data_IF_193189140535
#
_entry.id   IF_193189140535
#
_cell.length_a   1.000
_cell.length_b   1.000
_cell.length_c   1.000
_cell.angle_alpha   90.00
_cell.angle_beta   90.00
_cell.angle_gamma   90.00
#
_symmetry.space_group_name_H-M   'P 1'
#
loop_
_entity.id
_entity.type
_entity.pdbx_description
1 polymer ?
#
# COMPACT_ATOMS: atom_id res chain seq x y z
N UNK A 1 -40.94 -4.99 -2.13
CA UNK A 1 -41.03 -4.33 -4.09
C UNK A 1 -40.13 -5.28 -4.25
N UNK A 2 -40.52 -6.30 -4.91
CA UNK A 2 -39.52 -7.15 -5.71
C UNK A 2 -38.41 -6.94 -6.94
N UNK A 3 -37.31 -6.43 -7.15
CA UNK A 3 -36.67 -6.27 -7.76
C UNK A 3 -36.68 -7.12 -9.00
N UNK A 4 -37.15 -7.09 -10.39
CA UNK A 4 -37.28 -7.63 -11.45
C UNK A 4 -35.55 -8.38 -11.31
N UNK A 5 -35.89 -10.20 -11.03
CA UNK A 5 -34.80 -11.01 -11.95
C UNK A 5 -34.41 -10.33 -12.96
N UNK A 6 -32.72 -10.27 -13.43
CA UNK A 6 -32.22 -9.71 -14.33
C UNK A 6 -32.43 -11.83 -15.14
N UNK A 7 -33.08 -11.53 -16.70
CA UNK A 7 -32.58 -12.91 -16.93
C UNK A 7 -31.24 -13.24 -16.82
N UNK A 8 -31.09 -14.73 -17.38
CA UNK A 8 -29.96 -15.58 -17.08
C UNK A 8 -29.15 -15.24 -18.36
N UNK A 9 -27.99 -14.39 -17.40
CA UNK A 9 -26.96 -14.66 -18.54
C UNK A 9 -26.43 -15.38 -19.71
N UNK A 10 -26.47 -15.09 -20.84
CA UNK A 10 -26.29 -15.89 -22.03
C UNK A 10 -24.41 -16.84 -21.22
N UNK A 11 -25.13 -18.20 -21.27
CA UNK A 11 -23.54 -18.83 -20.89
C UNK A 11 -22.47 -18.21 -21.65
N UNK A 12 -21.61 -17.80 -21.34
CA UNK A 12 -20.20 -17.26 -21.61
C UNK A 12 -19.32 -18.93 -22.60
N UNK A 13 -18.65 -18.56 -23.13
CA UNK A 13 -18.26 -19.74 -23.89
C UNK A 13 -16.69 -18.89 -23.38
N UNK A 14 -15.82 -20.12 -22.97
CA UNK A 14 -14.57 -19.42 -22.09
C UNK A 14 -13.34 -20.12 -22.78
N UNK A 15 -13.62 -20.80 -23.75
CA UNK A 15 -13.30 -22.02 -24.69
C UNK A 15 -12.23 -20.81 -25.61
N UNK A 16 -12.62 -20.21 -26.28
CA UNK A 16 -11.19 -19.39 -26.96
C UNK A 16 -10.68 -18.95 -26.50
N UNK A 17 -10.92 -18.03 -25.04
CA UNK A 17 -10.15 -18.01 -23.84
C UNK A 17 -8.93 -18.90 -23.76
N UNK A 18 -9.53 -20.14 -23.12
CA UNK A 18 -8.76 -20.87 -22.45
C UNK A 18 -7.52 -21.61 -23.20
N UNK A 19 -7.36 -21.50 -24.80
CA UNK A 19 -6.43 -21.47 -25.88
C UNK A 19 -5.43 -21.08 -25.52
N UNK A 20 -5.34 -19.24 -24.99
CA UNK A 20 -4.78 -18.36 -25.47
C UNK A 20 -4.39 -18.07 -23.87
N UNK A 21 -4.58 -18.39 -22.73
CA UNK A 21 -3.95 -18.35 -21.75
C UNK A 21 -3.45 -19.34 -20.71
N UNK A 22 -2.64 -19.20 -19.89
CA UNK A 22 -1.60 -20.08 -19.37
C UNK A 22 -2.50 -21.24 -18.44
N UNK A 23 -3.58 -20.43 -17.27
CA UNK A 23 -4.64 -21.27 -16.58
C UNK A 23 -5.91 -20.03 -16.48
N UNK A 24 -6.90 -21.03 -16.66
CA UNK A 24 -8.54 -20.35 -16.26
C UNK A 24 -9.41 -21.58 -15.55
N UNK A 25 -9.44 -20.64 -14.37
CA UNK A 25 -10.30 -21.81 -13.30
C UNK A 25 -11.84 -20.69 -13.75
N UNK A 26 -12.60 -21.88 -14.28
CA UNK A 26 -14.70 -21.11 -13.99
C UNK A 26 -14.69 -21.60 -12.54
N UNK A 27 -15.74 -20.35 -12.49
CA UNK A 27 -16.51 -20.23 -11.48
C UNK A 27 -17.66 -21.92 -11.73
N UNK A 28 -17.71 -22.43 -9.85
CA UNK A 28 -18.13 -23.62 -9.80
C UNK A 28 -17.14 -25.12 -9.95
N UNK A 29 -15.91 -24.44 -10.22
CA UNK A 29 -14.91 -25.58 -9.75
C UNK A 29 -14.18 -25.82 -8.79
N UNK A 30 -13.62 -26.91 -8.22
CA UNK A 30 -13.02 -26.87 -7.21
C UNK A 30 -11.44 -25.87 -6.76
N UNK A 31 -11.14 -26.29 -8.00
CA UNK A 31 -9.89 -24.88 -8.90
C UNK A 31 -9.71 -23.56 -8.68
N UNK A 32 -11.39 -23.56 -9.09
CA UNK A 32 -11.77 -22.15 -8.80
C UNK A 32 -11.76 -21.36 -6.99
N UNK A 33 -12.25 -22.75 -6.58
CA UNK A 33 -13.07 -22.39 -4.82
C UNK A 33 -11.45 -22.06 -3.98
N UNK A 34 -10.56 -22.68 -4.92
CA UNK A 34 -8.85 -22.36 -4.27
C UNK A 34 -8.38 -21.09 -4.74
N UNK A 35 -8.11 -21.14 -6.23
CA UNK A 35 -7.77 -19.69 -6.59
C UNK A 35 -8.16 -17.83 -6.46
N UNK A 36 -9.80 -18.37 -5.88
CA UNK A 36 -10.53 -17.50 -5.43
C UNK A 36 -10.78 -17.23 -4.02
N UNK A 37 -10.34 -18.33 -2.77
CA UNK A 37 -10.33 -17.76 -1.70
C UNK A 37 -8.53 -17.64 -1.19
N UNK A 38 -7.65 -18.21 -2.40
CA UNK A 38 -5.98 -17.61 -2.36
C UNK A 38 -5.90 -16.14 -2.97
N UNK A 39 -6.57 -15.45 -3.93
CA UNK A 39 -6.92 -14.29 -4.35
C UNK A 39 -6.84 -13.31 -3.45
N UNK A 40 -7.21 -13.40 -2.54
CA UNK A 40 -7.23 -12.12 -0.75
C UNK A 40 -6.41 -12.45 -0.01
N UNK A 41 -5.65 -11.63 0.75
CA UNK A 41 -5.17 -11.59 1.86
C UNK A 41 -5.80 -11.67 3.07
N UNK A 42 -7.30 -10.54 3.30
CA UNK A 42 -8.00 -10.51 4.47
C UNK A 42 -9.76 -10.85 4.23
N UNK A 43 -9.20 -12.22 5.53
CA UNK A 43 -10.30 -13.04 5.49
C UNK A 43 -11.69 -12.52 5.94
N UNK A 44 -11.54 -11.23 6.71
CA UNK A 44 -13.10 -10.28 6.86
C UNK A 44 -13.60 -10.36 4.96
N UNK A 45 -13.10 -10.29 4.57
CA UNK A 45 -14.23 -9.67 2.54
C UNK A 45 -14.06 -10.53 1.84
N UNK A 46 -14.15 -12.25 1.83
CA UNK A 46 -13.85 -13.17 1.39
C UNK A 46 -15.46 -13.87 1.70
N UNK A 47 -15.83 -12.99 1.18
CA UNK A 47 -18.09 -14.14 1.15
C UNK A 47 -18.30 -13.89 -0.37
N UNK A 48 -18.68 -13.19 -0.64
CA UNK A 48 -19.83 -13.07 -1.85
C UNK A 48 -19.57 -12.79 -3.14
N UNK A 49 -18.65 -12.21 -3.01
CA UNK A 49 -17.92 -11.61 -4.28
C UNK A 49 -17.16 -12.80 -5.14
N UNK A 50 -17.38 -12.58 -6.05
CA UNK A 50 -17.00 -14.21 -6.91
C UNK A 50 -17.28 -13.91 -8.85
N UNK A 51 -15.87 -13.58 -9.37
CA UNK A 51 -15.78 -13.65 -10.50
C UNK A 51 -16.33 -14.67 -11.33
N UNK A 52 -16.50 -14.51 -12.68
CA UNK A 52 -17.24 -15.48 -13.29
C UNK A 52 -16.43 -16.43 -13.93
N UNK A 53 -15.09 -15.60 -14.53
CA UNK A 53 -13.95 -16.77 -14.30
C UNK A 53 -12.43 -16.05 -13.55
N UNK A 54 -11.44 -16.63 -13.18
CA UNK A 54 -9.98 -16.11 -12.85
C UNK A 54 -8.91 -16.54 -14.34
N UNK A 55 -8.27 -16.05 -14.77
CA UNK A 55 -6.65 -16.05 -15.65
C UNK A 55 -5.90 -15.84 -14.37
N UNK A 56 -4.90 -16.81 -14.90
CA UNK A 56 -3.29 -16.69 -14.05
C UNK A 56 -2.85 -16.26 -15.74
N UNK A 57 -2.23 -15.18 -15.54
CA UNK A 57 -1.34 -14.57 -16.69
C UNK A 57 -0.27 -14.53 -16.56
N UNK A 58 1.20 -15.18 -17.62
CA UNK A 58 2.22 -15.38 -17.36
C UNK A 58 3.23 -14.47 -18.56
N UNK A 59 2.14 -13.74 -19.30
CA UNK A 59 2.62 -12.46 -19.95
C UNK A 59 1.68 -11.62 -20.36
N UNK A 60 2.21 -10.49 -21.28
CA UNK A 60 1.28 -9.13 -21.43
C UNK A 60 0.62 -9.41 -22.56
N UNK A 61 0.92 -10.40 -23.27
CA UNK A 61 0.11 -11.18 -24.31
C UNK A 61 -1.04 -11.66 -23.87
N UNK A 62 -1.07 -12.47 -22.81
CA UNK A 62 -1.96 -13.32 -22.01
C UNK A 62 -2.72 -12.53 -21.44
N UNK A 63 -2.34 -11.16 -21.09
CA UNK A 63 -3.27 -9.91 -20.69
C UNK A 63 -4.16 -9.22 -21.38
N UNK A 64 -3.18 -9.19 -22.51
CA UNK A 64 -4.23 -8.69 -23.92
C UNK A 64 -5.19 -9.58 -24.39
N UNK A 65 -5.00 -10.31 -24.35
CA UNK A 65 -5.82 -11.64 -24.83
C UNK A 65 -7.66 -11.90 -23.63
N UNK A 66 -6.65 -11.67 -22.74
CA UNK A 66 -8.09 -11.89 -21.56
C UNK A 66 -8.72 -10.44 -21.65
N UNK A 67 -8.42 -9.22 -21.84
CA UNK A 67 -8.98 -7.90 -21.83
C UNK A 67 -9.47 -7.89 -23.00
N UNK A 68 -9.18 -8.43 -24.79
CA UNK A 68 -9.74 -8.32 -25.59
C UNK A 68 -11.25 -9.00 -25.38
N UNK A 69 -10.91 -10.33 -24.66
CA UNK A 69 -12.39 -11.19 -24.37
C UNK A 69 -13.25 -11.16 -23.45
N UNK A 70 -12.70 -9.95 -22.48
CA UNK A 70 -13.43 -9.45 -21.86
C UNK A 70 -14.40 -8.34 -22.33
N UNK A 71 -13.59 -7.38 -23.25
CA UNK A 71 -14.90 -6.68 -23.94
C UNK A 71 -15.61 -7.22 -24.82
N UNK A 72 -15.25 -8.25 -25.80
CA UNK A 72 -16.20 -8.78 -26.78
C UNK A 72 -17.69 -9.49 -25.71
N UNK A 73 -17.01 -9.90 -24.48
CA UNK A 73 -18.50 -10.41 -23.57
C UNK A 73 -18.81 -9.67 -22.86
N UNK A 74 -18.71 -8.35 -22.93
CA UNK A 74 -19.07 -7.20 -22.03
C UNK A 74 -18.94 -7.37 -20.70
N UNK A 75 -17.57 -8.46 -20.49
CA UNK A 75 -17.40 -8.88 -18.83
C UNK A 75 -16.41 -7.52 -18.66
N UNK A 76 -16.58 -6.97 -16.91
CA UNK A 76 -15.70 -6.09 -16.14
C UNK A 76 -14.56 -7.42 -16.02
N UNK A 77 -13.25 -5.97 -15.70
CA UNK A 77 -12.08 -7.04 -15.74
C UNK A 77 -11.44 -6.23 -14.23
N UNK A 78 -11.11 -7.23 -12.99
CA UNK A 78 -10.58 -6.81 -11.94
C UNK A 78 -9.05 -7.07 -11.97
N UNK A 79 -8.15 -6.86 -11.46
CA UNK A 79 -7.01 -6.68 -11.54
C UNK A 79 -6.02 -8.01 -9.80
N UNK A 80 -4.87 -8.38 -10.15
CA UNK A 80 -4.50 -9.09 -8.72
C UNK A 80 -2.99 -9.15 -9.31
N UNK A 81 -2.51 -8.55 -8.13
CA UNK A 81 -0.91 -8.71 -7.84
C UNK A 81 -1.05 -9.34 -7.07
N UNK A 82 -0.29 -9.59 -5.36
CA UNK A 82 -0.42 -10.49 -4.06
C UNK A 82 -1.54 -10.53 -3.54
N UNK A 83 -2.53 -9.94 -3.45
CA UNK A 83 -3.80 -9.64 -3.04
C UNK A 83 -3.73 -9.03 -1.47
N UNK A 84 -3.01 -8.64 -1.45
CA UNK A 84 -2.36 -7.37 -0.11
C UNK A 84 -3.37 -6.28 0.06
N UNK A 85 -4.24 -5.79 -0.77
CA UNK A 85 -5.75 -4.74 -0.96
C UNK A 85 -6.52 -5.05 0.64
N UNK A 86 -6.32 -4.40 1.55
CA UNK A 86 -7.28 -4.06 2.75
C UNK A 86 -8.56 -4.47 2.52
N UNK A 87 -9.02 -3.97 1.40
CA UNK A 87 -10.38 -4.22 0.78
C UNK A 87 -10.86 -5.15 -0.08
N UNK A 88 -9.70 -5.91 -0.30
CA UNK A 88 -10.19 -7.08 -1.65
C UNK A 88 -10.52 -6.56 -3.08
N UNK A 89 -9.33 -5.12 -3.43
CA UNK A 89 -9.80 -4.79 -4.81
C UNK A 89 -9.79 -5.76 -5.63
N UNK A 90 -9.12 -6.70 -5.76
CA UNK A 90 -9.19 -7.73 -6.84
C UNK A 90 -10.20 -8.59 -7.35
N UNK A 91 -11.25 -8.83 -5.74
CA UNK A 91 -12.10 -8.87 -6.59
C UNK A 91 -13.42 -8.39 -6.56
N UNK A 92 -14.03 -8.97 -8.11
CA UNK A 92 -14.96 -8.29 -8.40
C UNK A 92 -16.31 -9.44 -8.00
N UNK A 93 -17.73 -9.04 -8.16
CA UNK A 93 -18.58 -10.07 -8.49
C UNK A 93 -19.21 -9.83 -9.77
N UNK A 94 -19.40 -11.37 -10.58
CA UNK A 94 -18.77 -11.64 -11.69
C UNK A 94 -17.98 -10.84 -13.09
N UNK A 95 -17.45 -11.15 -13.95
CA UNK A 95 -16.79 -10.65 -14.99
C UNK A 95 -15.12 -11.58 -14.43
N UNK A 96 -13.88 -10.89 -15.03
CA UNK A 96 -13.13 -11.86 -15.21
C UNK A 96 -12.02 -11.32 -14.35
N UNK A 97 -11.17 -11.91 -12.98
CA UNK A 97 -10.13 -11.77 -12.39
C UNK A 97 -9.03 -11.60 -13.23
N UNK A 98 -7.96 -11.08 -13.64
CA UNK A 98 -6.69 -11.25 -14.35
C UNK A 98 -5.60 -11.30 -13.04
N UNK A 99 -5.20 -12.85 -12.85
CA UNK A 99 -4.26 -12.54 -11.60
C UNK A 99 -3.04 -12.17 -12.37
N UNK A 100 -2.17 -11.00 -12.31
CA UNK A 100 -0.69 -10.67 -12.98
C UNK A 100 0.18 -11.05 -12.32
N UNK A 101 0.36 -12.01 -10.63
CA UNK A 101 1.15 -12.55 -9.62
C UNK A 101 2.13 -13.80 -10.54
N UNK A 102 1.72 -13.92 -11.64
CA UNK A 102 2.86 -14.77 -12.62
C UNK A 102 3.29 -14.11 -13.39
N UNK A 103 3.36 -12.48 -13.39
CA UNK A 103 4.39 -11.77 -13.70
C UNK A 103 5.42 -11.39 -12.97
N UNK A 104 6.16 -12.00 -12.49
CA UNK A 104 7.21 -11.49 -11.29
C UNK A 104 8.30 -11.49 -11.02
N UNK A 105 8.64 -11.44 -12.53
CA UNK A 105 10.39 -10.91 -13.07
C UNK A 105 10.89 -10.24 -12.45
N UNK A 106 12.38 -9.55 -12.35
CA UNK A 106 13.15 -9.14 -12.17
C UNK A 106 14.16 -9.02 -12.57
N UNK A 107 14.62 -7.90 -13.21
CA UNK A 107 15.48 -8.26 -14.00
C UNK A 107 16.52 -6.93 -14.29
N UNK A 108 17.55 -6.97 -13.47
CA UNK A 108 18.13 -6.08 -12.93
C UNK A 108 19.36 -5.27 -14.28
N UNK A 109 19.55 -4.19 -14.79
CA UNK A 109 20.65 -3.47 -15.61
C UNK A 109 21.57 -2.77 -14.39
N UNK A 110 22.16 -3.14 -13.78
CA UNK A 110 23.10 -2.54 -12.84
C UNK A 110 23.93 -1.26 -13.38
N UNK A 111 24.81 -1.53 -14.55
CA UNK A 111 25.04 -0.64 -15.10
C UNK A 111 24.62 0.87 -15.73
N UNK A 112 23.19 0.81 -15.28
CA UNK A 112 22.48 1.93 -16.23
C UNK A 112 21.65 2.34 -14.75
N UNK A 113 21.93 1.79 -13.68
CA UNK A 113 20.66 1.56 -12.77
C UNK A 113 19.89 1.53 -12.92
N UNK A 114 19.17 0.65 -13.42
CA UNK A 114 17.89 0.36 -13.71
C UNK A 114 17.09 -1.58 -13.84
N UNK A 115 15.95 -1.23 -13.56
CA UNK A 115 15.51 -2.83 -13.19
C UNK A 115 13.97 -3.04 -14.01
N UNK A 116 13.36 -4.01 -14.51
CA UNK A 116 12.64 -4.46 -15.07
C UNK A 116 11.24 -5.03 -14.10
N UNK A 117 10.69 -5.02 -13.91
CA UNK A 117 9.95 -5.63 -12.71
C UNK A 117 8.69 -6.01 -13.25
N UNK A 118 7.86 -7.02 -12.77
CA UNK A 118 6.82 -7.26 -13.28
C UNK A 118 5.99 -7.03 -11.91
N UNK A 119 4.66 -6.73 -12.17
CA UNK A 119 3.29 -6.18 -10.78
C UNK A 119 3.53 -7.03 -9.67
N UNK A 120 3.88 -8.75 -10.55
CA UNK A 120 3.85 -10.25 -9.36
C UNK A 120 4.87 -9.74 -8.55
N UNK A 121 6.03 -9.37 -8.81
CA UNK A 121 7.23 -9.37 -8.12
C UNK A 121 7.44 -9.04 -6.60
N UNK A 122 7.43 -9.74 -5.66
CA UNK A 122 7.35 -9.12 -4.27
C UNK A 122 8.39 -7.92 -3.38
N UNK A 123 8.21 -7.13 -2.85
CA UNK A 123 9.42 -6.03 -2.64
C UNK A 123 10.68 -6.83 -2.11
N UNK A 124 10.42 -8.04 -1.01
CA UNK A 124 11.45 -8.76 -0.72
C UNK A 124 12.07 -9.46 -1.74
N UNK A 125 11.88 -10.16 -2.67
CA UNK A 125 12.62 -10.79 -4.18
C UNK A 125 13.42 -9.55 -4.77
N UNK A 126 12.58 -8.37 -4.74
CA UNK A 126 13.26 -7.26 -5.53
C UNK A 126 14.67 -6.32 -4.81
N UNK A 127 14.63 -6.45 -3.27
CA UNK A 127 15.04 -6.21 -2.03
C UNK A 127 16.79 -7.28 -2.60
N UNK A 128 16.12 -8.47 -2.60
CA UNK A 128 17.38 -9.48 -2.24
C UNK A 128 18.27 -9.54 -4.09
N UNK A 129 17.26 -9.26 -4.95
CA UNK A 129 17.94 -9.34 -6.66
C UNK A 129 18.76 -7.88 -6.91
N UNK A 130 18.70 -6.81 -6.06
CA UNK A 130 19.01 -5.34 -6.09
C UNK A 130 20.16 -5.67 -5.13
N UNK A 131 20.39 -5.76 -4.23
CA UNK A 131 21.35 -6.61 -3.17
C UNK A 131 22.85 -6.79 -3.66
N UNK A 132 22.42 -7.98 -4.41
CA UNK A 132 23.40 -8.71 -5.47
C UNK A 132 24.45 -7.51 -6.20
N UNK A 133 23.78 -6.22 -6.19
CA UNK A 133 24.42 -5.19 -7.62
C UNK A 133 24.61 -4.07 -6.74
N UNK A 134 24.58 -4.28 -5.28
CA UNK A 134 24.74 -2.84 -4.34
C UNK A 134 23.87 -1.73 -4.39
N UNK A 135 22.51 -2.20 -5.13
CA UNK A 135 21.05 -0.84 -5.65
C UNK A 135 20.21 -1.33 -4.60
N UNK A 136 19.44 -0.16 -5.19
CA UNK A 136 18.37 -0.43 -3.83
C UNK A 136 16.89 0.74 -4.51
N UNK A 137 15.99 -0.14 -4.31
CA UNK A 137 14.67 0.61 -4.63
C UNK A 137 13.57 1.16 -3.51
N UNK A 138 12.86 2.28 -3.52
CA UNK A 138 12.06 2.33 -1.99
C UNK A 138 10.53 1.22 -2.35
N UNK A 139 10.41 0.05 -1.43
CA UNK A 139 10.07 -0.58 -1.64
C UNK A 139 8.68 -0.30 -0.18
N UNK A 140 7.87 -1.15 0.25
CA UNK A 140 6.88 -1.34 1.21
C UNK A 140 7.55 -1.78 2.48
N UNK A 141 6.89 -1.29 3.74
CA UNK A 141 7.55 -2.34 4.75
C UNK A 141 7.79 -3.73 5.12
N UNK A 142 6.08 -4.23 4.26
CA UNK A 142 5.78 -5.73 3.79
C UNK A 142 6.57 -5.77 3.15
N UNK A 143 7.79 -7.10 3.00
CA UNK A 143 8.33 -8.21 1.53
C UNK A 143 7.25 -8.36 0.70
N UNK A 144 6.03 -9.24 1.15
CA UNK A 144 5.24 -10.01 0.73
C UNK A 144 4.20 -9.25 -0.35
N UNK A 145 4.43 -7.76 -0.38
CA UNK A 145 3.61 -7.31 -1.18
C UNK A 145 4.08 -6.67 -2.41
N UNK A 146 3.24 -6.91 -3.47
CA UNK A 146 4.18 -7.15 -5.01
C UNK A 146 3.68 -5.21 -5.33
N UNK A 147 4.72 -5.78 -6.38
CA UNK A 147 4.82 -4.00 -6.78
C UNK A 147 4.09 -3.40 -7.68
N UNK A 148 3.02 -4.37 -8.38
CA UNK A 148 2.02 -3.97 -8.47
C UNK A 148 0.89 -2.83 -8.43
N UNK A 149 0.13 -3.22 -7.27
CA UNK A 149 -0.57 -2.78 -6.60
C UNK A 149 0.23 -0.95 -5.54
N UNK A 150 1.51 -1.97 -5.17
CA UNK A 150 2.16 -0.72 -4.11
C UNK A 150 2.50 0.26 -5.40
N UNK A 151 3.13 0.79 -6.30
CA UNK A 151 3.54 1.57 -7.08
C UNK A 151 2.31 2.24 -7.61
N UNK A 152 1.80 1.61 -8.10
CA UNK A 152 -0.05 2.16 -8.60
C UNK A 152 -0.73 3.47 -8.15
N UNK A 153 -0.07 2.75 -6.10
CA UNK A 153 -0.76 3.42 -5.07
C UNK A 153 -0.23 4.68 -5.00
N UNK A 154 1.23 4.74 -5.36
CA UNK A 154 2.34 5.64 -5.32
C UNK A 154 3.46 5.07 -4.50
N UNK A 155 3.18 4.36 -3.29
CA UNK A 155 4.72 3.63 -2.76
C UNK A 155 4.80 3.93 -1.86
N UNK A 156 4.48 4.51 -0.87
CA UNK A 156 4.72 5.01 0.49
C UNK A 156 5.77 4.06 1.59
N UNK A 157 7.33 3.84 1.48
CA UNK A 157 8.12 2.84 2.35
C UNK A 157 9.37 3.18 2.71
N UNK A 158 10.39 2.53 2.84
CA UNK A 158 11.94 2.81 3.66
C UNK A 158 12.16 4.15 2.66
N UNK A 159 12.66 4.84 3.63
CA UNK A 159 13.54 5.95 3.17
C UNK A 159 12.67 7.30 2.09
N UNK A 160 11.33 6.64 2.08
CA UNK A 160 10.34 8.10 1.98
C UNK A 160 10.81 9.48 2.04
N UNK A 161 11.43 10.03 3.01
CA UNK A 161 12.06 11.11 3.34
C UNK A 161 13.26 11.36 2.26
N UNK A 162 14.19 10.82 1.50
CA UNK A 162 14.88 11.28 0.97
C UNK A 162 15.00 10.28 -1.06
N UNK A 163 14.05 9.83 -0.97
CA UNK A 163 13.88 9.15 -2.14
C UNK A 163 12.69 9.50 -2.64
N UNK A 164 11.90 9.88 -1.80
CA UNK A 164 10.10 9.94 -2.19
C UNK A 164 9.64 8.95 -2.26
N UNK A 165 7.95 9.17 -2.87
CA UNK A 165 7.42 7.83 -3.43
C UNK A 165 7.78 7.01 -4.50
N UNK A 166 7.45 5.70 -4.20
CA UNK A 166 8.47 4.92 -5.17
C UNK A 166 7.86 5.07 -6.61
N UNK A 167 6.69 5.63 -6.91
CA UNK A 167 6.18 5.67 -7.91
C UNK A 167 6.71 7.15 -8.72
N UNK A 168 7.62 7.99 -8.04
CA UNK A 168 8.17 8.87 -8.49
C UNK A 168 9.74 8.37 -9.14
N UNK A 169 10.38 7.24 -8.90
CA UNK A 169 11.09 6.51 -9.27
C UNK A 169 10.83 5.66 -10.12
N UNK A 170 9.79 5.98 -11.10
CA UNK A 170 9.80 5.03 -12.38
C UNK A 170 9.86 5.79 -13.26
N UNK A 171 10.75 4.99 -14.63
CA UNK A 171 11.32 5.60 -15.88
C UNK A 171 9.84 5.61 -16.87
N UNK A 172 9.22 4.09 -16.86
CA UNK A 172 8.26 3.60 -17.34
C UNK A 172 7.57 2.66 -17.30
N UNK A 173 6.55 2.50 -17.97
CA UNK A 173 5.44 1.43 -17.59
C UNK A 173 5.08 0.67 -18.64
N UNK A 174 5.00 -0.68 -18.93
CA UNK A 174 3.96 -1.23 -19.84
C UNK A 174 2.91 -1.54 -18.73
N UNK A 175 1.58 -1.33 -20.03
CA UNK A 175 0.27 -1.39 -19.90
C UNK A 175 -0.83 -2.30 -21.02
N UNK A 176 -1.36 -2.76 -20.16
CA UNK A 176 -2.97 -2.93 -21.74
C UNK A 176 -3.82 -2.59 -21.13
N UNK A 177 -4.39 -1.75 -22.15
CA UNK A 177 -5.60 -0.74 -22.33
C UNK A 177 -6.72 -1.51 -22.57
N UNK A 178 -7.80 -0.77 -22.43
CA UNK A 178 -8.91 -1.48 -22.31
C UNK A 178 -9.09 -1.94 -23.52
N UNK A 179 -8.86 -1.28 -25.10
CA UNK A 179 -8.35 -2.02 -25.94
C UNK A 179 -8.12 -3.03 -26.63
N UNK A 180 -7.01 -3.67 -25.28
CA UNK A 180 -6.37 -4.61 -25.69
C UNK A 180 -5.21 -4.36 -26.26
N UNK A 181 -4.67 -3.14 -26.47
CA UNK A 181 -3.54 -2.66 -27.02
C UNK A 181 -2.11 -2.22 -25.74
N UNK A 182 -1.07 -3.05 -26.41
CA UNK A 182 -0.03 -2.73 -25.53
C UNK A 182 1.17 -1.39 -25.61
N UNK A 183 1.26 -0.69 -24.53
CA UNK A 183 1.47 0.64 -24.73
C UNK A 183 2.99 0.37 -23.27
N UNK A 184 3.87 1.07 -23.86
CA UNK A 184 4.90 1.71 -23.22
C UNK A 184 4.21 3.23 -22.35
N UNK A 185 4.27 3.36 -21.32
CA UNK A 185 3.92 4.77 -21.53
C UNK A 185 5.20 5.63 -19.93
N UNK A 186 5.41 7.38 -20.69
CA UNK A 186 6.42 7.39 -19.56
C UNK A 186 6.00 9.01 -19.38
N UNK A 187 6.88 10.10 -19.20
CA UNK A 187 7.04 10.91 -19.21
C UNK A 187 7.01 11.68 -20.18
N UNK A 188 7.73 10.83 -21.95
CA UNK A 188 7.63 11.26 -23.37
C UNK A 188 6.78 10.70 -23.94
N UNK A 189 6.04 9.75 -23.36
CA UNK A 189 5.24 8.45 -24.12
C UNK A 189 3.87 8.23 -23.45
N UNK A 190 2.67 8.57 -24.01
CA UNK A 190 1.47 8.72 -23.60
C UNK A 190 1.39 9.45 -22.41
N UNK A 191 2.13 10.83 -21.19
CA UNK A 191 2.36 11.35 -20.56
C UNK A 191 1.29 11.91 -19.44
N UNK A 192 -0.33 11.63 -19.73
CA UNK A 192 -1.30 11.54 -19.25
C UNK A 192 -1.52 10.19 -18.53
N UNK A 193 -1.08 9.16 -18.98
CA UNK A 193 -1.81 7.92 -18.59
C UNK A 193 -0.40 7.42 -17.90
N UNK A 194 0.68 8.02 -17.93
CA UNK A 194 1.39 7.68 -17.05
C UNK A 194 1.51 8.46 -15.64
N UNK A 195 1.26 9.70 -15.61
CA UNK A 195 0.53 10.70 -15.02
C UNK A 195 -0.38 9.50 -13.98
N UNK A 196 -1.69 9.08 -14.65
CA UNK A 196 -2.67 8.64 -13.82
C UNK A 196 -2.25 7.23 -13.17
N UNK A 197 -1.30 5.99 -13.11
CA UNK A 197 -0.89 5.37 -13.26
C UNK A 197 0.15 5.80 -11.72
N UNK A 198 0.96 6.90 -11.83
CA UNK A 198 1.79 7.41 -10.78
C UNK A 198 0.41 7.52 -9.18
N UNK A 199 -0.46 6.78 -8.71
CA UNK A 199 -1.36 7.38 -7.39
C UNK A 199 -2.39 7.26 -7.99
N UNK A 200 -3.21 6.20 -8.64
CA UNK A 200 -4.63 5.89 -9.01
C UNK A 200 -4.64 4.78 -8.48
N UNK A 201 -3.70 4.07 -8.35
CA UNK A 201 -4.06 2.64 -7.07
C UNK A 201 -5.58 1.31 -7.83
N UNK A 202 -5.96 1.43 -7.38
CA UNK A 202 -6.97 0.27 -7.46
C UNK A 202 -8.17 0.69 -8.21
N UNK A 203 -7.76 2.49 -8.94
CA UNK A 203 -8.98 3.37 -9.70
C UNK A 203 -7.92 3.31 -11.15
N UNK A 204 -6.95 2.94 -11.45
CA UNK A 204 -6.68 3.01 -12.40
C UNK A 204 -7.15 2.28 -13.76
N UNK A 205 -7.40 2.86 -14.63
CA UNK A 205 -7.49 1.86 -16.07
C UNK A 205 -7.14 1.19 -17.03
N UNK A 206 -5.96 1.22 -16.80
CA UNK A 206 -5.15 -0.17 -17.76
C UNK A 206 -4.78 -1.35 -16.77
N UNK A 207 -4.15 -2.69 -17.83
CA UNK A 207 -3.57 -3.20 -16.85
C UNK A 207 -1.99 -3.24 -16.81
N UNK A 208 -1.38 -3.10 -15.56
CA UNK A 208 0.16 -3.44 -15.80
C UNK A 208 1.03 -4.62 -15.67
N UNK A 209 1.61 -4.49 -17.22
CA UNK A 209 2.39 -5.58 -17.57
C UNK A 209 4.16 -5.65 -16.40
N UNK A 210 4.84 -4.52 -17.09
CA UNK A 210 5.62 -4.22 -16.02
C UNK A 210 5.90 -2.76 -15.89
N UNK A 211 7.33 -2.55 -14.94
CA UNK A 211 7.68 -1.23 -14.25
C UNK A 211 9.20 -1.36 -14.84
N UNK A 212 9.77 0.21 -15.54
CA UNK A 212 11.03 0.83 -15.44
C UNK A 212 11.23 1.27 -14.23
N UNK A 213 12.19 0.84 -13.63
CA UNK A 213 12.49 1.21 -12.39
C UNK A 213 13.79 1.93 -12.85
N UNK A 214 13.78 3.35 -11.74
CA UNK A 214 15.12 4.17 -11.26
C UNK A 214 15.69 2.90 -9.96
N UNK A 215 16.87 3.16 -10.29
CA UNK A 215 17.37 2.76 -8.72
C UNK A 215 18.53 3.34 -8.22
N UNK A 216 18.70 3.65 -6.46
CA UNK A 216 19.48 4.15 -5.75
C UNK A 216 20.84 3.12 -5.71
N UNK A 217 21.75 3.85 -5.14
CA UNK A 217 22.63 3.33 -4.54
C UNK A 217 22.24 2.46 -3.03
N UNK A 218 22.93 1.21 -2.71
CA UNK A 218 22.28 0.74 -1.52
C UNK A 218 22.65 1.60 -0.37
N UNK A 219 21.93 2.00 0.61
CA UNK A 219 22.60 2.92 1.81
C UNK A 219 23.18 1.11 2.55
N UNK A 220 24.88 1.49 3.13
CA UNK A 220 25.64 0.36 4.06
C UNK A 220 24.89 0.34 5.23
N UNK A 221 24.12 0.67 5.87
CA UNK A 221 23.32 0.34 7.57
C UNK A 221 22.47 1.44 7.40
N UNK A 222 21.48 0.52 8.35
CA UNK A 222 20.27 1.21 8.85
C UNK A 222 20.68 0.77 10.66
N UNK A 223 20.09 2.11 11.67
CA UNK A 223 20.10 1.84 12.91
C UNK A 223 18.91 1.78 13.45
N UNK A 224 18.23 1.05 14.74
CA UNK A 224 16.94 1.41 14.90
C UNK A 224 17.21 1.40 16.19
N UNK A 225 16.56 2.46 16.65
CA UNK A 225 16.22 2.81 18.10
C UNK A 225 15.06 2.78 18.80
N UNK A 226 14.81 1.98 19.88
CA UNK A 226 12.87 1.54 20.27
C UNK A 226 13.03 1.66 21.91
N UNK A 227 12.04 2.64 22.33
CA UNK A 227 11.91 2.79 23.42
C UNK A 227 10.04 2.49 23.31
N UNK A 228 9.48 2.07 24.33
CA UNK A 228 7.97 1.93 24.79
C UNK A 228 7.85 2.18 26.25
N UNK A 229 6.68 3.19 26.41
CA UNK A 229 5.73 4.32 27.35
C UNK A 229 4.96 4.08 27.48
N UNK A 230 4.16 3.79 28.87
CA UNK A 230 2.68 3.85 28.96
C UNK A 230 1.59 4.61 28.63
N UNK A 231 0.93 4.52 28.11
CA UNK A 231 0.44 5.08 27.19
C UNK A 231 -0.22 6.75 28.03
N UNK A 232 -0.42 6.73 29.29
CA UNK A 232 -0.25 8.15 29.78
C UNK A 232 0.91 8.88 29.56
N UNK A 233 2.17 8.33 29.50
CA UNK A 233 3.27 9.20 29.07
C UNK A 233 2.77 9.95 27.89
N UNK A 234 2.04 9.95 26.92
CA UNK A 234 1.51 10.57 25.42
C UNK A 234 1.53 12.10 25.89
N UNK A 235 1.32 12.68 27.28
CA UNK A 235 1.29 13.88 27.14
C UNK A 235 2.47 14.70 27.20
N UNK A 236 3.72 13.77 28.21
CA UNK A 236 4.83 14.17 28.14
C UNK A 236 5.77 14.32 26.84
N UNK A 237 5.49 13.06 26.18
CA UNK A 237 6.22 12.87 24.54
C UNK A 237 5.52 13.81 23.62
N UNK A 238 4.44 14.00 23.47
CA UNK A 238 4.25 14.76 22.44
C UNK A 238 4.74 15.85 21.92
N UNK A 239 5.04 16.67 22.42
CA UNK A 239 5.91 17.99 22.57
C UNK A 239 7.66 17.28 21.90
N UNK A 240 8.05 16.77 22.55
CA UNK A 240 9.48 15.75 22.46
C UNK A 240 9.35 15.42 21.23
N UNK A 241 8.90 14.66 20.99
CA UNK A 241 8.97 13.51 19.55
C UNK A 241 8.72 14.24 18.56
N UNK A 242 7.66 15.28 18.57
CA UNK A 242 7.60 16.51 17.47
C UNK A 242 8.92 17.41 17.07
N UNK A 243 9.44 17.50 18.68
CA UNK A 243 11.38 18.46 18.33
C UNK A 243 12.33 17.75 18.21
N UNK A 244 11.95 16.00 18.36
CA UNK A 244 13.74 15.20 18.21
C UNK A 244 13.17 14.68 16.59
N UNK A 245 11.30 14.58 15.87
CA UNK A 245 11.39 14.29 15.27
C UNK A 245 12.40 15.27 13.84
N UNK A 246 11.63 16.65 13.84
CA UNK A 246 12.11 18.09 13.53
C UNK A 246 13.46 18.04 13.48
N UNK A 247 14.29 17.50 14.91
CA UNK A 247 15.90 17.71 14.62
C UNK A 247 16.55 16.43 14.39
N UNK A 248 15.70 15.16 14.19
CA UNK A 248 16.53 14.28 13.03
C UNK A 248 16.38 14.03 11.90
N UNK A 249 17.72 13.51 10.92
CA UNK A 249 17.70 13.55 9.50
C UNK A 249 16.26 12.79 8.50
N UNK A 250 16.24 14.21 7.56
CA UNK A 250 15.04 13.62 6.34
C UNK A 250 15.30 12.04 5.98
N UNK A 251 16.32 11.30 6.30
CA UNK A 251 16.48 9.75 6.08
C UNK A 251 16.18 8.91 7.07
N UNK A 252 15.68 9.68 8.03
CA UNK A 252 15.08 8.93 8.88
C UNK A 252 13.50 8.61 9.04
N UNK A 253 12.90 7.73 9.50
CA UNK A 253 11.44 7.39 10.03
C UNK A 253 11.39 7.01 11.18
N UNK A 254 10.33 7.74 11.50
CA UNK A 254 9.95 7.77 13.21
C UNK A 254 8.63 7.17 12.97
N UNK A 255 8.29 6.12 13.99
CA UNK A 255 7.00 5.16 13.87
C UNK A 255 6.83 5.81 15.28
N UNK A 256 5.27 6.06 15.62
CA UNK A 256 5.11 5.78 17.29
C UNK A 256 3.65 4.88 17.15
N UNK A 257 3.79 3.68 17.85
CA UNK A 257 2.90 2.60 17.93
C UNK A 257 2.06 3.17 19.28
N UNK A 258 0.88 3.13 18.85
CA UNK A 258 -0.40 3.65 20.09
C UNK A 258 -0.58 1.88 20.08
N UNK A 259 -0.75 1.01 20.91
CA UNK A 259 -1.66 -0.07 21.44
C UNK A 259 -1.52 -0.82 22.43
N UNK A 260 -1.21 -1.77 22.60
CA UNK A 260 -0.57 -2.80 23.43
C UNK A 260 0.96 -3.13 23.62
N UNK A 261 2.02 -2.80 24.04
CA UNK A 261 2.99 -3.56 24.18
C UNK A 261 2.71 -5.10 24.10
N UNK A 262 3.73 -5.47 23.15
CA UNK A 262 3.78 -6.87 22.61
C UNK A 262 3.72 -7.92 23.49
N UNK A 263 4.90 -7.24 25.02
CA UNK A 263 5.51 -8.45 26.01
C UNK A 263 4.51 -8.75 27.26
N UNK A 264 3.82 -7.28 27.19
CA UNK A 264 2.70 -7.09 29.07
C UNK A 264 1.40 -7.34 28.44
N UNK A 265 1.29 -6.77 26.92
CA UNK A 265 0.03 -6.37 26.79
C UNK A 265 -0.78 -4.79 27.59
N UNK A 266 -0.56 -4.30 28.16
CA UNK A 266 -0.92 -3.26 29.17
C UNK A 266 -1.03 -2.35 27.20
N UNK A 267 -1.69 -1.40 28.01
CA UNK A 267 -1.77 -0.12 26.64
C UNK A 267 -0.52 0.94 26.96
N UNK A 268 -0.19 0.77 25.37
CA UNK A 268 1.45 1.47 25.47
C UNK A 268 1.57 2.33 24.27
N UNK A 269 2.93 3.13 24.30
CA UNK A 269 3.20 4.46 23.25
C UNK A 269 5.04 4.10 22.77
N UNK A 270 5.37 3.22 21.58
CA UNK A 270 6.29 2.50 21.46
C UNK A 270 6.36 3.20 20.40
N UNK A 271 7.76 4.45 20.68
CA UNK A 271 8.55 4.93 19.57
C UNK A 271 9.48 4.44 18.39
N UNK A 272 9.97 4.02 17.34
CA UNK A 272 10.86 3.57 16.90
C UNK A 272 11.44 4.54 16.23
N UNK A 273 12.64 5.24 16.09
CA UNK A 273 13.18 5.93 15.24
C UNK A 273 14.48 5.12 14.23
N UNK A 274 13.92 4.80 12.76
CA UNK A 274 15.41 4.17 12.08
C UNK A 274 15.86 5.49 11.22
N UNK A 275 17.02 5.29 11.33
CA UNK A 275 18.28 5.97 10.87
C UNK A 275 18.88 5.21 9.83
N UNK A 276 18.75 5.78 8.43
CA UNK A 276 19.61 4.84 7.24
C UNK A 276 20.29 5.42 6.78
N UNK A 277 21.71 5.41 6.88
CA UNK A 277 23.50 6.12 6.18
C UNK A 277 24.06 5.20 5.04
N UNK A 278 25.19 5.88 5.25
CA UNK A 278 26.40 4.99 4.20
C UNK A 278 27.30 4.69 4.89
N UNK A 279 27.11 4.77 6.40
CA UNK A 279 28.03 3.50 7.51
C UNK A 279 26.89 4.02 8.69
N UNK A 280 27.40 2.86 9.82
CA UNK A 280 26.70 2.95 10.95
C UNK A 280 26.72 3.78 11.81
N UNK A 281 27.44 4.30 12.02
CA UNK A 281 27.99 5.70 12.46
C UNK A 281 26.88 6.48 11.91
N UNK A 282 27.06 6.89 10.80
CA UNK A 282 26.29 8.03 10.17
C UNK A 282 24.20 7.74 10.16
N UNK A 283 24.63 6.41 10.49
CA UNK A 283 22.67 5.46 10.33
C UNK A 283 22.26 6.26 12.35
N UNK A 284 23.30 5.88 13.18
CA UNK A 284 23.03 5.83 14.48
C UNK A 284 23.03 7.64 14.54
N UNK A 285 23.94 8.61 14.12
CA UNK A 285 23.93 9.80 14.31
C UNK A 285 22.21 10.15 13.89
N UNK A 286 21.63 10.08 12.80
CA UNK A 286 20.40 10.29 12.32
C UNK A 286 18.92 10.47 13.27
N UNK A 287 19.73 9.72 14.13
CA UNK A 287 18.43 9.30 15.18
C UNK A 287 19.01 9.67 16.56
N UNK A 288 20.37 10.37 17.13
CA UNK A 288 20.60 10.75 18.16
C UNK A 288 19.95 11.46 19.01
N UNK A 289 18.51 12.40 18.44
CA UNK A 289 17.43 13.28 19.28
C UNK A 289 16.94 12.50 19.81
N UNK A 290 16.68 11.44 19.78
CA UNK A 290 15.37 10.36 20.20
C UNK A 290 16.04 9.75 21.78
N UNK A 291 17.77 10.23 21.99
CA UNK A 291 18.57 9.30 22.90
C UNK A 291 17.86 10.33 24.72
N UNK A 292 17.40 10.79 24.38
CA UNK A 292 17.20 11.83 25.67
C UNK A 292 15.68 12.04 25.76
N UNK A 293 14.24 11.07 25.72
CA UNK A 293 12.79 11.16 26.28
C UNK A 293 12.78 12.08 27.42
N UNK A 294 11.75 12.61 28.01
CA UNK A 294 11.56 13.66 28.97
C UNK A 294 11.62 12.74 29.60
N UNK A 295 11.98 13.11 31.17
CA UNK A 295 11.92 12.70 32.59
C UNK A 295 10.96 12.05 32.79
N UNK A 296 9.84 12.91 33.19
CA UNK A 296 8.25 12.73 33.04
C UNK A 296 7.61 11.59 32.60
N UNK A 297 7.82 11.03 31.14
CA UNK A 297 8.05 9.72 30.43
C UNK A 297 7.77 8.36 31.17
N UNK A 298 6.97 7.76 31.46
CA UNK A 298 7.39 6.07 32.02
C UNK A 298 8.02 5.87 31.23
N UNK A 299 8.93 4.66 31.25
CA UNK A 299 9.32 3.58 30.41
C UNK A 299 9.07 2.17 30.89
N UNK A 300 8.52 1.41 30.08
CA UNK A 300 8.11 0.07 30.35
C UNK A 300 9.29 -0.88 30.20
N UNK A 301 10.49 -0.05 29.92
CA UNK A 301 11.71 -1.10 29.79
C UNK A 301 13.01 0.17 29.69
N UNK A 302 14.26 -0.58 29.25
CA UNK A 302 15.31 -0.19 29.14
C UNK A 302 15.27 0.27 27.36
N UNK A 303 15.37 1.08 26.85
CA UNK A 303 14.96 1.65 24.98
C UNK A 303 16.35 0.44 24.73
N UNK A 304 16.16 0.40 23.63
CA UNK A 304 16.59 -0.68 22.61
C UNK A 304 17.20 -0.20 21.38
N UNK A 305 18.58 -0.29 21.20
CA UNK A 305 19.29 -0.02 20.28
C UNK A 305 19.82 -1.19 19.14
N UNK A 306 19.78 -1.30 17.62
CA UNK A 306 20.16 -2.35 17.09
C UNK A 306 20.82 -1.80 15.58
N UNK A 307 21.88 -2.25 15.52
CA UNK A 307 22.42 -2.10 13.96
C UNK A 307 22.06 -3.37 12.87
N UNK A 308 21.16 -2.44 11.71
CA UNK A 308 20.60 -3.34 11.01
C UNK A 308 21.37 -2.90 9.51
N UNK A 309 21.36 -4.28 8.81
CA UNK A 309 21.93 -3.79 7.22
C UNK A 309 20.64 -3.09 6.40
N UNK A 310 20.41 -2.30 5.47
CA UNK A 310 19.72 -1.60 4.99
C UNK A 310 18.41 -2.80 4.53
N UNK A 311 18.86 -4.20 3.70
CA UNK A 311 17.98 -5.41 3.22
C UNK A 311 17.28 -5.97 4.66
N UNK A 312 17.66 -5.89 5.72
CA UNK A 312 16.74 -6.34 6.82
C UNK A 312 15.53 -5.38 7.64
N UNK A 313 15.96 -4.38 6.88
CA UNK A 313 14.36 -3.36 7.40
C UNK A 313 12.70 -3.45 6.98
N UNK A 314 12.78 -4.41 5.50
CA UNK A 314 11.20 -5.46 5.35
C UNK A 314 11.22 -6.20 6.23
N UNK A 315 11.66 -6.83 7.14
CA UNK A 315 11.14 -7.63 8.19
C UNK A 315 11.40 -7.10 9.32
N UNK A 316 11.72 -6.21 9.53
CA UNK A 316 10.61 -5.15 10.81
C UNK A 316 9.50 -5.45 10.75
N UNK A 317 8.42 -5.45 9.37
CA UNK A 317 7.07 -5.59 9.46
C UNK A 317 6.48 -6.75 8.87
N UNK A 318 5.47 -7.48 9.57
CA UNK A 318 5.03 -8.61 9.20
C UNK A 318 3.81 -8.64 9.57
N UNK A 319 2.89 -8.51 8.86
CA UNK A 319 1.09 -8.86 8.39
C UNK A 319 1.27 -10.44 8.29
N UNK A 320 0.30 -10.77 9.34
CA UNK A 320 0.16 -12.17 9.68
C UNK A 320 -1.30 -12.72 9.01
N UNK A 321 -0.96 -14.02 8.39
CA UNK A 321 -1.45 -14.48 7.38
C UNK A 321 -3.13 -15.06 7.67
N UNK A 322 -3.84 -14.98 7.61
CA UNK A 322 -5.39 -15.77 7.61
C UNK A 322 -6.10 -15.03 8.85
N UNK A 323 -5.61 -13.88 8.75
CA UNK A 323 -6.38 -13.05 9.80
C UNK A 323 -8.12 -12.22 9.03
N UNK A 324 -8.56 -11.87 9.95
CA UNK A 324 -9.61 -10.68 9.46
C UNK A 324 -9.16 -9.79 10.00
N UNK A 325 -9.15 -8.38 9.02
CA UNK A 325 -8.83 -7.18 8.89
C UNK A 325 -9.76 -6.28 8.57
N UNK A 326 -9.32 -5.18 9.25
CA UNK A 326 -10.17 -3.61 9.02
C UNK A 326 -8.76 -2.80 9.21
N UNK A 327 -8.64 -2.57 8.32
CA UNK A 327 -7.63 -0.76 7.96
C UNK A 327 -7.90 0.18 7.51
N UNK A 328 -7.51 1.30 8.32
CA UNK A 328 -7.48 3.00 7.25
C UNK A 328 -6.32 3.59 7.14
N UNK A 329 -6.21 4.57 6.53
CA UNK A 329 -5.18 5.10 6.92
C UNK A 329 -5.59 6.92 6.57
N UNK A 330 -4.98 7.94 7.39
CA UNK A 330 -5.50 9.03 7.37
C UNK A 330 -3.70 9.52 7.21
N UNK A 331 -3.72 10.60 5.96
CA UNK A 331 -2.62 11.52 5.77
C UNK A 331 -2.73 12.67 6.54
N UNK A 332 -1.64 13.44 7.51
CA UNK A 332 -2.40 14.78 8.65
C UNK A 332 -1.40 15.59 8.32
N UNK A 333 -2.09 16.82 7.90
CA UNK A 333 -1.44 17.90 8.12
C UNK A 333 -1.36 18.81 9.54
N UNK A 334 -0.14 17.80 10.32
CA UNK A 334 -0.52 17.65 11.52
C UNK A 334 1.04 17.13 11.87
N UNK A 335 2.30 17.66 13.12
CA UNK A 335 3.00 17.01 14.01
C UNK A 335 2.40 15.58 14.27
N UNK A 336 3.62 15.09 14.38
CA UNK A 336 3.55 13.37 15.03
C UNK A 336 3.16 13.33 16.61
N UNK A 337 3.59 14.48 17.00
CA UNK A 337 2.77 14.57 18.82
C UNK A 337 1.37 15.04 18.82
N UNK A 338 0.70 16.25 18.05
CA UNK A 338 -0.46 16.15 18.09
C UNK A 338 -1.45 14.71 17.26
N UNK A 339 -0.73 14.41 16.40
CA UNK A 339 -1.17 12.82 15.98
C UNK A 339 -1.44 12.02 16.95
N UNK A 340 -0.59 12.01 18.27
CA UNK A 340 0.22 11.15 19.45
C UNK A 340 -1.22 11.47 20.60
N UNK A 341 -1.02 12.93 20.31
CA UNK A 341 -2.38 13.90 21.44
C UNK A 341 -4.01 13.24 21.18
N UNK A 342 -4.20 13.08 19.93
CA UNK A 342 -5.46 12.67 18.98
C UNK A 342 -5.77 10.80 19.49
N UNK A 343 -5.34 10.01 19.67
CA UNK A 343 -5.35 8.86 19.64
C UNK A 343 -4.68 8.51 21.17
N UNK A 344 -3.74 8.64 21.62
CA UNK A 344 -3.36 7.91 22.99
C UNK A 344 -4.08 7.26 23.75
N UNK A 345 -5.41 8.17 24.01
CA UNK A 345 -6.82 7.72 24.34
C UNK A 345 -7.36 6.57 24.13
N UNK A 346 -7.28 5.72 22.88
CA UNK A 346 -7.52 4.74 22.47
C UNK A 346 -6.23 3.28 22.24
N UNK A 347 -5.42 3.38 23.16
CA UNK A 347 -4.07 2.51 23.40
C UNK A 347 -5.01 1.36 23.76
N UNK A 348 -6.27 1.05 24.51
CA UNK A 348 -6.55 0.13 24.76
C UNK A 348 -7.63 -0.56 23.61
N UNK A 349 -6.63 -1.54 23.15
CA UNK A 349 -7.52 -1.65 21.33
C UNK A 349 -8.00 -2.94 22.04
N UNK A 350 -8.98 -3.84 21.26
CA UNK A 350 -10.20 -5.19 21.23
C UNK A 350 -8.72 -5.98 20.89
N UNK A 351 -8.12 -5.91 20.63
CA UNK A 351 -7.10 -7.53 20.62
C UNK A 351 -5.25 -6.47 20.51
N UNK A 352 -4.41 -7.61 20.81
CA UNK A 352 -2.79 -7.57 21.02
C UNK A 352 -2.27 -6.98 19.71
N UNK A 353 -3.13 -7.59 18.77
CA UNK A 353 -2.53 -7.58 17.29
C UNK A 353 -2.76 -5.94 16.64
N UNK A 354 -4.15 -5.19 17.26
CA UNK A 354 -4.19 -4.03 16.78
C UNK A 354 -3.69 -2.79 17.53
N UNK A 355 -3.12 -1.39 16.51
CA UNK A 355 -2.41 -0.68 16.83
C UNK A 355 -2.76 0.41 15.38
N UNK A 356 -2.35 1.78 16.02
CA UNK A 356 -2.25 2.70 15.20
C UNK A 356 -0.62 2.89 15.18
N UNK A 357 -0.59 3.27 14.09
CA UNK A 357 0.90 3.45 13.95
C UNK A 357 1.25 4.71 12.96
N UNK A 358 1.36 6.06 13.76
CA UNK A 358 1.79 7.16 13.68
C UNK A 358 3.45 7.10 12.49
N UNK A 359 3.33 7.98 11.13
CA UNK A 359 4.87 7.31 10.80
C UNK A 359 5.11 8.84 10.37
N UNK A 360 6.24 9.59 10.46
CA UNK A 360 6.75 10.72 9.81
C UNK A 360 8.32 10.61 9.45
N UNK A 361 8.64 10.61 8.31
CA UNK A 361 9.94 10.82 7.88
C UNK A 361 10.28 12.07 8.96
N UNK A 362 12.05 12.08 8.97
CA UNK A 362 13.06 12.88 10.09
C UNK A 362 12.72 14.76 9.38
N UNK A 363 13.73 15.08 10.06
CA UNK A 363 12.87 16.48 9.63
C UNK A 363 12.18 17.60 9.78
N UNK A 364 12.12 18.79 9.11
CA UNK A 364 11.20 19.82 9.52
C UNK A 364 9.45 19.66 9.29
N UNK A 365 9.52 18.22 8.16
CA UNK A 365 8.46 18.38 7.65
C UNK A 365 8.28 18.63 6.27
N UNK A 366 9.08 18.93 5.57
CA UNK A 366 9.47 19.03 4.28
C UNK A 366 10.17 18.07 3.53
N UNK A 367 9.18 17.21 3.28
CA UNK A 367 9.37 16.09 2.44
C UNK A 367 9.96 16.91 0.71
N UNK A 368 11.50 16.63 0.40
CA UNK A 368 11.50 17.18 -0.85
C UNK A 368 10.65 16.79 -1.89
N UNK A 369 9.89 15.41 -1.75
CA UNK A 369 9.03 14.97 -3.14
C UNK A 369 7.71 15.07 -2.46
N UNK A 370 6.76 15.90 -1.88
CA UNK A 370 5.34 16.07 -1.64
C UNK A 370 5.02 15.64 -2.74
N UNK A 371 3.46 15.34 -3.14
CA UNK A 371 2.56 15.14 -4.41
C UNK A 371 2.71 16.55 -5.19
N UNK A 372 2.65 16.47 -6.15
CA UNK A 372 2.33 17.36 -7.21
C UNK A 372 1.49 16.79 -8.17
N UNK A 373 0.25 17.57 -8.09
CA UNK A 373 -0.77 17.00 -8.81
C UNK A 373 -0.50 17.45 -10.36
N UNK A 374 0.59 18.36 -10.64
CA UNK A 374 1.15 18.63 -12.06
C UNK A 374 1.61 16.98 -12.75
N UNK A 375 2.33 16.55 -12.03
CA UNK A 375 3.39 15.17 -11.93
C UNK A 375 2.40 13.72 -11.80
N UNK A 376 1.72 13.87 -11.16
CA UNK A 376 1.39 12.56 -10.23
C UNK A 376 -0.17 12.41 -10.29
N UNK A 377 -1.24 11.62 -9.77
CA UNK A 377 -2.40 11.14 -9.28
C UNK A 377 -2.21 10.96 -7.61
N UNK A 378 -1.13 11.07 -7.25
CA UNK A 378 -1.17 10.81 -5.81
C UNK A 378 -1.60 11.86 -5.21
N UNK A 379 -2.40 12.13 -4.29
CA UNK A 379 -2.26 13.33 -3.33
C UNK A 379 -2.30 13.27 -1.91
N UNK A 380 -1.88 12.07 -1.59
CA UNK A 380 -1.82 11.55 -0.27
C UNK A 380 0.02 11.85 -0.17
N UNK A 381 0.25 12.87 1.22
CA UNK A 381 1.41 13.49 1.27
C UNK A 381 1.56 14.45 1.98
N UNK A 382 3.05 15.38 2.87
CA UNK A 382 2.82 15.90 3.80
C UNK A 382 3.70 15.38 5.14
N UNK A 383 3.24 16.23 6.06
CA UNK A 383 3.47 15.93 7.51
C UNK A 383 3.42 14.40 7.93
N UNK A 384 3.00 14.08 8.66
CA UNK A 384 2.95 12.45 9.14
C UNK A 384 1.33 11.70 8.88
N UNK A 385 0.97 10.46 8.95
CA UNK A 385 0.30 9.91 8.34
C UNK A 385 0.47 8.81 9.88
N UNK A 386 -1.18 8.19 9.64
CA UNK A 386 -1.53 7.05 10.45
C UNK A 386 -1.83 5.96 9.77
N UNK A 387 -1.46 4.77 10.05
CA UNK A 387 -2.08 3.66 9.53
C UNK A 387 -2.94 3.12 10.99
N UNK A 388 -3.89 2.76 10.74
CA UNK A 388 -4.95 2.15 11.59
C UNK A 388 -5.24 0.38 11.49
N UNK A 389 -4.75 -0.30 12.40
CA UNK A 389 -4.82 -1.89 11.97
C UNK A 389 -5.79 -2.42 12.99
N UNK A 390 -6.72 -3.09 13.06
CA UNK A 390 -7.17 -4.26 13.72
C UNK A 390 -7.14 -5.29 13.02
N UNK A 391 -6.34 -6.42 13.50
CA UNK A 391 -6.77 -7.87 13.06
C UNK A 391 -7.34 -8.75 14.61
N UNK A 392 -8.43 -9.84 13.72
CA UNK A 392 -8.84 -10.28 14.62
C UNK A 392 -8.91 -12.17 14.31
N UNK A 393 -9.28 -12.88 14.52
CA UNK A 393 -9.68 -14.40 14.61
C UNK A 393 -10.94 -14.33 13.86
N UNK A 394 -12.06 -14.11 14.65
CA UNK A 394 -13.46 -14.58 14.89
C UNK A 394 -14.56 -13.07 14.28
N UNK A 395 -15.28 -14.21 13.14
CA UNK A 395 -16.07 -13.15 12.47
C UNK A 395 -17.03 -12.51 13.44
N UNK A 396 -17.15 -13.06 14.79
CA UNK A 396 -18.25 -12.38 15.63
C UNK A 396 -17.69 -11.27 16.06
N UNK A 397 -16.42 -10.81 16.11
CA UNK A 397 -15.85 -9.80 16.48
C UNK A 397 -15.58 -8.38 15.54
N UNK A 398 -16.16 -8.82 14.41
CA UNK A 398 -16.42 -7.84 13.20
C UNK A 398 -16.47 -5.96 13.92
N UNK A 399 -17.71 -6.34 14.19
CA UNK A 399 -18.29 -5.12 14.33
C UNK A 399 -17.21 -4.34 15.73
N UNK A 400 -16.94 -4.81 16.67
CA UNK A 400 -15.97 -4.25 17.33
C UNK A 400 -14.27 -3.78 16.72
N UNK A 401 -13.74 -4.65 16.31
CA UNK A 401 -12.75 -4.60 15.55
C UNK A 401 -12.81 -3.26 15.02
N UNK A 402 -13.70 -2.92 13.78
CA UNK A 402 -14.30 -2.17 12.95
C UNK A 402 -14.78 -1.01 13.48
N UNK A 403 -15.36 -0.93 14.61
CA UNK A 403 -15.57 0.64 15.54
C UNK A 403 -14.48 0.69 15.98
N UNK A 404 -13.90 0.11 16.75
CA UNK A 404 -12.41 0.45 16.77
C UNK A 404 -11.60 1.49 16.20
N UNK A 405 -11.50 1.00 14.54
CA UNK A 405 -10.80 1.81 13.84
C UNK A 405 -11.74 2.80 13.10
N UNK A 406 -13.01 3.18 13.29
CA UNK A 406 -13.63 4.03 12.60
C UNK A 406 -13.72 5.13 13.93
N UNK A 407 -13.19 5.08 15.20
CA UNK A 407 -13.51 5.31 16.12
C UNK A 407 -11.73 6.46 16.28
N UNK A 408 -10.64 5.61 16.05
CA UNK A 408 -9.49 6.47 15.79
C UNK A 408 -9.57 7.16 14.44
N UNK A 409 -10.24 6.50 13.37
CA UNK A 409 -10.27 7.55 12.01
C UNK A 409 -11.23 8.80 12.56
N UNK A 410 -12.27 8.88 13.17
CA UNK A 410 -13.13 10.11 14.15
C UNK A 410 -11.98 11.17 14.47
N UNK A 411 -11.47 10.45 15.53
CA UNK A 411 -10.55 11.18 16.17
C UNK A 411 -9.43 11.85 15.43
N UNK A 412 -8.93 11.32 14.52
CA UNK A 412 -7.89 11.79 13.17
C UNK A 412 -8.68 12.88 11.97
N UNK A 413 -9.65 12.87 12.38
CA UNK A 413 -10.80 13.68 11.21
C UNK A 413 -10.45 14.89 10.91
N UNK A 414 -10.12 16.11 12.12
CA UNK A 414 -9.75 17.16 12.28
C UNK A 414 -8.24 17.77 11.83
N UNK A 415 -7.56 16.78 11.85
CA UNK A 415 -6.23 16.84 11.60
C UNK A 415 -5.76 16.39 10.08
N UNK A 416 -6.54 15.10 9.33
CA UNK A 416 -6.57 15.13 8.36
C UNK A 416 -7.04 15.93 6.79
N UNK A 417 -5.50 15.29 6.15
CA UNK A 417 -6.07 16.06 4.73
C UNK A 417 -5.80 15.46 3.80
N UNK A 418 -5.44 14.30 4.06
CA UNK A 418 -6.08 13.71 2.48
C UNK A 418 -6.25 11.69 3.29
N UNK A 419 -6.42 10.75 2.57
CA UNK A 419 -6.33 9.24 2.46
C UNK A 419 -5.13 8.88 1.46
N UNK A 420 -4.65 7.82 2.00
CA UNK A 420 -3.96 7.50 0.84
C UNK A 420 -4.42 6.29 0.30
N UNK A 421 -4.55 5.78 -1.16
CA UNK A 421 -5.27 5.14 -1.83
C UNK A 421 -4.84 3.51 -1.33
N UNK A 422 -3.71 3.58 -1.32
CA UNK A 422 -2.93 2.23 -1.29
C UNK A 422 -3.68 1.48 0.30
N UNK A 423 -3.85 1.97 1.43
CA UNK A 423 -4.66 1.71 2.45
C UNK A 423 -5.80 1.99 3.06
N UNK A 424 -6.34 3.22 2.27
CA UNK A 424 -7.99 3.44 2.99
C UNK A 424 -8.86 2.93 2.77
N UNK A 425 -9.84 2.48 3.98
CA UNK A 425 -10.88 1.69 3.89
C UNK A 425 -12.17 1.95 2.95
N UNK A 426 -11.84 1.67 1.55
CA UNK A 426 -12.72 2.27 0.41
C UNK A 426 -14.51 1.16 0.95
N UNK A 427 -14.40 0.45 1.82
CA UNK A 427 -15.51 -0.59 1.82
C UNK A 427 -16.39 0.68 2.84
N UNK A 428 -15.92 1.66 3.42
CA UNK A 428 -16.95 2.49 4.34
C UNK A 428 -17.66 3.60 4.03
N UNK A 429 -17.89 3.74 2.32
CA UNK A 429 -18.77 4.28 1.51
C UNK A 429 -17.81 4.56 0.16
N UNK A 430 -18.25 5.27 -0.74
CA UNK A 430 -18.75 5.54 -1.55
C UNK A 430 -17.37 7.20 -1.71
N UNK A 431 -17.84 7.89 -1.01
CA UNK A 431 -17.00 9.14 -0.96
C UNK A 431 -15.48 9.02 -0.34
N UNK A 432 -15.58 7.55 -0.03
CA UNK A 432 -14.19 7.31 0.41
C UNK A 432 -12.89 7.40 -0.50
N UNK A 433 -13.33 6.88 -1.87
CA UNK A 433 -12.63 7.28 -2.94
C UNK A 433 -11.79 8.46 -3.31
N UNK A 434 -13.03 9.43 -2.98
CA UNK A 434 -12.95 10.62 -3.52
C UNK A 434 -11.78 11.50 -2.53
N UNK A 435 -11.74 11.47 -1.24
CA UNK A 435 -10.86 11.47 -0.08
C UNK A 435 -9.57 11.20 -0.30
N UNK A 436 -9.10 10.13 -1.20
CA UNK A 436 -7.98 9.97 -0.99
C UNK A 436 -7.06 10.62 -2.96
N UNK A 437 -7.89 11.77 -3.20
CA UNK A 437 -7.50 12.68 -4.07
C UNK A 437 -8.18 13.91 -3.57
N UNK A 438 -7.01 14.92 -4.62
CA UNK A 438 -7.18 15.97 -4.70
C UNK A 438 -8.64 16.32 -5.85
N UNK A 439 -9.08 17.35 -5.55
CA UNK A 439 -10.94 17.88 -6.59
C UNK A 439 -10.16 17.96 -7.86
N UNK A 440 -8.70 18.45 -7.86
CA UNK A 440 -8.30 18.44 -9.96
C UNK A 440 -7.14 17.16 -9.96
N UNK A 441 -6.82 15.91 -9.16
CA UNK A 441 -6.27 14.70 -9.46
C UNK A 441 -7.73 14.05 -9.67
N UNK A 442 -8.71 13.93 -8.39
CA UNK A 442 -9.81 13.62 -9.08
C UNK A 442 -11.14 13.57 -10.61
N UNK A 443 -10.92 14.90 -10.62
CA UNK A 443 -11.54 15.58 -11.83
C UNK A 443 -10.66 15.15 -13.11
N UNK A 444 -8.90 14.84 -13.12
CA UNK A 444 -8.68 14.88 -14.12
C UNK A 444 -8.43 12.71 -14.49
N UNK A 445 -8.24 12.26 -13.23
CA UNK A 445 -8.52 10.77 -13.32
C UNK A 445 -9.82 10.64 -14.07
N UNK A 446 -11.26 11.07 -13.75
CA UNK A 446 -12.80 10.74 -14.34
C UNK A 446 -12.32 11.11 -16.02
N UNK A 447 -11.74 12.55 -16.38
CA UNK A 447 -11.38 12.52 -17.49
C UNK A 447 -10.91 11.75 -18.43
N UNK A 448 -9.50 11.08 -18.05
CA UNK A 448 -8.71 10.43 -18.96
C UNK A 448 -9.56 8.88 -18.94
N UNK A 449 -10.01 8.64 -17.88
CA UNK A 449 -10.92 7.68 -17.65
C UNK A 449 -12.04 6.95 -18.74
N UNK A 450 -12.62 8.02 -19.30
CA UNK A 450 -13.63 8.41 -19.93
C UNK A 450 -12.89 8.47 -21.38
N UNK A 451 -11.63 8.69 -21.45
CA UNK A 451 -10.61 8.48 -22.72
C UNK A 451 -10.36 7.28 -23.16
N UNK A 452 -10.21 6.90 -21.55
CA UNK A 452 -8.66 5.33 -22.17
C UNK A 452 -9.91 4.03 -21.86
N UNK A 453 -10.54 4.36 -20.99
CA UNK A 453 -11.74 3.03 -20.49
C UNK A 453 -13.22 3.62 -20.35
N UNK A 454 -13.40 4.08 -21.77
CA UNK A 454 -15.12 4.75 -22.15
C UNK A 454 -16.32 3.47 -21.52
N UNK A 455 -16.10 2.30 -22.03
CA UNK A 455 -16.83 1.34 -21.71
C UNK A 455 -16.85 1.08 -19.55
N UNK A 456 -16.18 1.78 -19.37
CA UNK A 456 -15.74 1.32 -17.72
C UNK A 456 -15.31 -0.41 -17.81
N UNK A 457 -14.36 -1.02 -18.13
CA UNK A 457 -14.02 -2.17 -18.62
C UNK A 457 -13.49 -2.48 -17.41
N UNK A 458 -12.61 -1.63 -17.02
CA UNK A 458 -11.77 -2.05 -15.73
C UNK A 458 -12.61 -1.67 -14.49
N UNK A 459 -12.57 -2.73 -13.47
CA UNK A 459 -13.60 -2.58 -11.86
C UNK A 459 -12.62 -1.53 -11.74
N UNK A 460 -13.82 -0.32 -11.01
CA UNK A 460 -13.21 1.13 -10.27
C UNK A 460 -13.83 0.48 -9.12
N UNK A 461 -12.85 0.46 -7.77
CA UNK A 461 -13.82 0.98 -6.61
C UNK A 461 -14.70 2.21 -6.18
N UNK A 462 -16.18 1.89 -5.64
CA UNK A 462 -16.70 2.68 -5.09
C UNK A 462 -17.17 3.76 -6.58
N UNK A 463 -17.58 3.15 -7.19
CA UNK A 463 -18.70 3.69 -8.71
C UNK A 463 -19.64 3.02 -9.24
#
# INVERSE_FOLDING_TARGET
>A
VDSPSQPPSATIDFGPLAGQVSALELRGTPEYEEARSGAIWNKRLDTSRAPDAMVRCASGGEVAAAIRFAREHGLKVSLRGSGHSYHAAALCDGGLLLDCGGLDFVEVDAENRRARVGPGAQGGDLVEALAEQDLAFPIGHCASVAMGGFLLSGGIGWNYGTWGPACRNLAAIEVVTADGEMLRISEEEHPDLFWAARGAGCSFFAAVTAYELELHPMPEAAWLWTATFTAESALALADWLTAATAASHPGSEIMCLVGPDFKSGEPSVTIRAVGIGDSEEQARDRVSSFHSPPPEAELMGEPEEKSLAFTELHKLSHMPEGKRVAADQSWCDATIGEMLLAVYHLADVPKRSSTVNLISPGGNGEIPFMPDVAHTALSAGGGASAGIYAMWDEPEDDALHCGWVRDVDAALTPLRSARYIGEADLTAGPERLRECFSPEAFARLEELRRRYDPERLFQAYGT
#
